data_IF_360487394135
#
_entry.id   IF_360487394135
#
_cell.length_a   1.000
_cell.length_b   1.000
_cell.length_c   1.000
_cell.angle_alpha   90.00
_cell.angle_beta   90.00
_cell.angle_gamma   90.00
#
_symmetry.space_group_name_H-M   'P 1'
#
loop_
_entity.id
_entity.type
_entity.pdbx_description
1 polymer ?
#
# COMPACT_ATOMS: atom_id res chain seq x y z
N UNK A 1 -5.34 0.79 -22.22
CA UNK A 1 -4.62 0.94 -21.56
C UNK A 1 -5.66 0.61 -20.05
N UNK A 2 -7.01 0.70 -19.61
CA UNK A 2 -7.53 -0.12 -18.82
C UNK A 2 -7.35 -1.31 -17.60
N UNK A 3 -7.12 -2.19 -18.77
CA UNK A 3 -6.54 -3.83 -18.62
C UNK A 3 -5.38 -3.49 -17.78
N UNK A 4 -4.23 -2.81 -18.62
CA UNK A 4 -2.54 -3.22 -17.71
C UNK A 4 -2.20 -2.42 -16.49
N UNK A 5 -3.44 -1.29 -16.14
CA UNK A 5 -3.12 -0.27 -14.55
C UNK A 5 -4.06 -1.84 -14.15
N UNK A 6 -5.42 -2.56 -13.95
CA UNK A 6 -5.56 -3.25 -13.28
C UNK A 6 -4.68 -4.23 -13.37
N UNK A 7 -4.51 -5.25 -14.11
CA UNK A 7 -3.59 -5.98 -13.95
C UNK A 7 -2.05 -5.59 -12.55
N UNK A 8 -1.82 -4.46 -12.96
CA UNK A 8 -0.51 -3.82 -11.91
C UNK A 8 -1.39 -3.53 -10.73
N UNK A 9 -2.72 -3.28 -10.35
CA UNK A 9 -3.19 -2.98 -9.27
C UNK A 9 -3.17 -4.65 -8.68
N UNK A 10 -3.80 -5.48 -9.56
CA UNK A 10 -3.99 -6.67 -9.00
C UNK A 10 -2.62 -7.41 -8.41
N UNK A 11 -1.41 -7.23 -9.34
CA UNK A 11 -0.10 -7.92 -8.83
C UNK A 11 0.60 -7.41 -7.66
N UNK A 12 0.31 -6.32 -7.60
CA UNK A 12 0.35 -5.24 -6.03
C UNK A 12 -0.40 -5.42 -4.95
N UNK A 13 -1.83 -5.41 -5.28
CA UNK A 13 -2.66 -6.35 -4.42
C UNK A 13 -2.35 -7.46 -3.68
N UNK A 14 -2.05 -8.55 -4.31
CA UNK A 14 -1.04 -9.73 -3.86
C UNK A 14 -0.29 -9.60 -3.50
N UNK A 15 1.10 -8.63 -3.42
CA UNK A 15 2.55 -8.00 -3.03
C UNK A 15 2.06 -7.82 -1.35
N UNK A 16 1.06 -7.01 -1.38
CA UNK A 16 1.08 -6.57 -0.97
C UNK A 16 -0.05 -7.37 0.07
N UNK A 17 -0.72 -8.32 -0.06
CA UNK A 17 -1.40 -9.85 0.79
C UNK A 17 -0.08 -10.63 1.16
N UNK A 18 0.83 -10.91 0.28
CA UNK A 18 1.49 -11.70 0.93
C UNK A 18 2.50 -11.01 1.54
N UNK A 19 2.95 -9.83 2.13
CA UNK A 19 3.52 -8.52 2.76
C UNK A 19 2.83 -9.26 4.24
N UNK A 20 1.47 -8.83 4.10
CA UNK A 20 0.89 -9.33 5.13
C UNK A 20 1.04 -10.71 5.82
N UNK A 21 0.84 -11.99 5.04
CA UNK A 21 0.91 -13.18 4.88
C UNK A 21 2.29 -13.57 5.75
N UNK A 22 2.86 -12.94 5.21
CA UNK A 22 5.15 -13.31 5.97
C UNK A 22 4.88 -12.28 7.11
N UNK A 23 3.76 -11.56 7.47
CA UNK A 23 3.39 -10.76 9.14
C UNK A 23 2.78 -11.82 9.65
N UNK A 24 1.83 -12.65 9.60
CA UNK A 24 1.50 -13.35 9.90
C UNK A 24 1.73 -14.81 10.35
N UNK A 25 2.99 -15.14 9.49
CA UNK A 25 3.76 -16.01 9.70
C UNK A 25 5.38 -15.86 10.90
N UNK A 26 5.39 -14.71 10.30
CA UNK A 26 6.40 -14.48 11.43
C UNK A 26 5.65 -13.64 13.03
N UNK A 27 4.89 -13.81 13.07
CA UNK A 27 4.21 -13.61 14.59
C UNK A 27 4.13 -15.10 15.08
N UNK A 28 3.46 -15.83 14.41
CA UNK A 28 3.53 -17.18 14.95
C UNK A 28 4.72 -17.84 14.77
N UNK A 29 5.45 -18.15 13.61
CA UNK A 29 6.54 -18.96 13.87
C UNK A 29 7.99 -18.57 14.70
N UNK A 30 8.08 -16.79 15.08
CA UNK A 30 8.92 -15.77 15.37
C UNK A 30 8.92 -15.47 17.28
N UNK A 31 7.72 -15.07 17.19
CA UNK A 31 7.40 -14.11 18.34
C UNK A 31 7.03 -15.21 19.56
N UNK A 32 5.96 -16.17 18.78
CA UNK A 32 5.85 -17.76 19.83
C UNK A 32 6.49 -17.93 20.19
N UNK A 33 7.65 -18.20 19.54
CA UNK A 33 7.95 -19.00 19.95
C UNK A 33 9.38 -18.51 20.68
N UNK A 34 9.91 -17.19 20.42
CA UNK A 34 10.57 -16.89 21.68
C UNK A 34 10.20 -16.19 22.85
N UNK A 35 8.58 -16.38 22.95
CA UNK A 35 8.08 -15.85 24.25
C UNK A 35 8.02 -17.41 25.12
N UNK A 36 7.61 -18.39 24.14
CA UNK A 36 8.19 -19.65 25.14
C UNK A 36 10.04 -20.04 25.49
N UNK A 37 10.55 -19.32 24.71
CA UNK A 37 12.04 -19.88 25.13
C UNK A 37 12.34 -18.71 26.23
N UNK A 38 11.38 -17.85 26.84
CA UNK A 38 11.49 -16.92 27.64
C UNK A 38 12.38 -15.90 27.23
N UNK A 39 13.25 -15.50 26.03
CA UNK A 39 13.53 -14.29 25.35
C UNK A 39 12.37 -12.80 25.13
N UNK A 40 12.18 -12.69 26.18
CA UNK A 40 11.16 -11.29 25.58
C UNK A 40 11.52 -10.41 25.13
N UNK A 41 13.12 -10.00 25.10
CA UNK A 41 13.18 -8.75 24.54
C UNK A 41 13.10 -9.02 22.94
N UNK A 42 13.97 -10.27 22.67
CA UNK A 42 13.39 -11.05 21.01
C UNK A 42 12.31 -11.10 20.81
N UNK A 43 11.25 -11.42 21.42
CA UNK A 43 9.89 -11.53 21.14
C UNK A 43 9.37 -9.99 20.76
N UNK A 44 9.54 -9.39 21.66
CA UNK A 44 8.95 -8.24 21.50
C UNK A 44 9.71 -6.99 19.90
N UNK A 45 10.78 -7.30 19.70
CA UNK A 45 11.45 -6.82 18.87
C UNK A 45 10.57 -7.84 17.45
N UNK A 46 10.49 -9.25 17.23
CA UNK A 46 9.21 -10.01 16.42
C UNK A 46 8.26 -9.48 15.88
N UNK A 47 7.71 -9.03 17.44
CA UNK A 47 6.03 -8.53 17.55
C UNK A 47 6.44 -7.33 16.73
N UNK A 48 7.04 -6.58 17.11
CA UNK A 48 7.23 -4.65 16.18
C UNK A 48 7.12 -4.90 14.77
N UNK A 49 8.53 -6.27 14.53
CA UNK A 49 8.59 -6.31 12.98
C UNK A 49 7.02 -6.87 12.56
N UNK A 50 6.47 -8.01 13.13
CA UNK A 50 4.91 -8.41 12.56
C UNK A 50 4.18 -7.36 12.58
N UNK A 51 4.22 -6.06 13.60
CA UNK A 51 2.72 -5.52 13.37
C UNK A 51 3.39 -4.18 11.94
N UNK A 52 4.91 -4.01 11.96
CA UNK A 52 5.49 -3.09 10.79
C UNK A 52 4.40 -3.59 9.42
N UNK A 53 5.10 -5.04 9.03
CA UNK A 53 5.11 -5.99 8.38
C UNK A 53 3.35 -5.88 8.06
N UNK A 54 2.58 -6.28 8.94
CA UNK A 54 0.93 -6.47 9.22
C UNK A 54 0.58 -5.22 8.69
N UNK A 55 1.25 -4.27 9.13
CA UNK A 55 0.36 -2.47 8.80
C UNK A 55 0.47 -2.32 7.86
N UNK A 56 2.07 -2.59 6.95
CA UNK A 56 2.47 -1.83 5.38
C UNK A 56 1.27 -2.97 4.72
N UNK A 57 1.63 -4.40 4.88
CA UNK A 57 0.69 -4.92 4.08
C UNK A 57 -0.84 -5.09 3.90
N UNK A 58 -1.01 -4.50 5.04
CA UNK A 58 -2.81 -4.20 5.05
C UNK A 58 -2.90 -2.69 4.21
N UNK A 59 -1.92 -2.09 4.63
CA UNK A 59 -2.36 -0.46 3.99
C UNK A 59 -1.92 -0.42 2.32
N UNK A 60 -0.95 -1.59 2.10
CA UNK A 60 -0.97 -1.99 1.02
C UNK A 60 -1.93 -2.43 -0.02
N UNK A 61 -2.62 -3.62 0.50
CA UNK A 61 -3.89 -4.00 -0.26
C UNK A 61 -5.01 -3.07 -0.26
N UNK A 62 -5.22 -2.27 0.93
CA UNK A 62 -6.30 -1.00 0.65
C UNK A 62 -5.79 0.11 -0.50
N UNK A 63 -4.70 0.18 -0.94
CA UNK A 63 -4.17 1.21 -1.50
C UNK A 63 -4.36 0.66 -3.04
N UNK A 64 -4.21 -0.91 -3.25
CA UNK A 64 -4.08 -1.63 -4.56
C UNK A 64 -5.76 -2.04 -5.22
N UNK A 65 -6.74 -2.27 -3.65
CA UNK A 65 -8.20 -2.91 -4.09
C UNK A 65 -9.02 -2.02 -4.75
N UNK A 66 -8.83 -0.96 -3.50
CA UNK A 66 -10.40 0.24 -3.45
C UNK A 66 -10.21 0.84 -1.85
N UNK A 67 -9.09 2.11 -2.74
CA UNK A 67 -8.76 3.30 -2.35
C UNK A 67 -9.07 3.65 -0.61
N UNK A 68 -8.96 3.67 0.05
CA UNK A 68 -9.44 4.02 0.96
C UNK A 68 -9.05 5.55 1.40
N UNK A 69 -9.92 6.43 1.38
CA UNK A 69 -9.56 8.20 2.03
C UNK A 69 -8.68 8.39 2.80
N UNK A 70 -8.53 7.30 4.44
CA UNK A 70 -7.50 7.12 5.05
C UNK A 70 -5.85 7.12 4.76
N UNK A 71 -5.94 5.96 3.49
CA UNK A 71 -4.72 5.75 2.90
C UNK A 71 -3.95 7.01 2.04
N UNK A 72 -4.96 7.52 1.45
CA UNK A 72 -4.33 8.71 0.70
C UNK A 72 -4.29 9.89 1.97
N UNK A 73 -4.44 10.29 2.83
CA UNK A 73 -4.31 11.34 3.64
C UNK A 73 -2.99 11.00 4.54
N UNK A 74 -2.99 9.78 5.47
CA UNK A 74 -1.88 9.31 5.92
C UNK A 74 -0.51 8.64 5.44
N UNK A 75 -0.59 8.10 4.20
CA UNK A 75 0.51 7.64 3.16
C UNK A 75 0.19 8.32 1.92
N UNK A 76 0.50 9.50 1.21
CA UNK A 76 -0.05 9.85 0.26
C UNK A 76 1.23 9.12 -0.95
N UNK A 77 1.94 9.00 -0.61
CA UNK A 77 2.76 7.95 -1.40
C UNK A 77 2.45 6.90 -1.87
N UNK A 78 1.79 5.79 -1.13
CA UNK A 78 1.03 4.85 -1.47
C UNK A 78 -0.09 5.18 -2.78
N UNK A 79 -0.26 6.59 -3.46
CA UNK A 79 -1.77 6.67 -4.23
C UNK A 79 -0.28 6.84 -5.35
N UNK A 80 0.48 7.06 -5.84
CA UNK A 80 1.21 7.31 -6.88
C UNK A 80 2.37 5.84 -7.10
N UNK A 81 1.88 5.80 -8.27
CA UNK A 81 2.61 4.58 -9.05
C UNK A 81 4.08 4.47 -8.42
N UNK A 82 5.03 5.39 -8.76
CA UNK A 82 6.23 5.75 -7.93
C UNK A 82 6.38 5.37 -6.58
N UNK A 83 6.08 5.58 -5.35
CA UNK A 83 5.60 5.74 -4.13
C UNK A 83 5.40 3.87 -3.87
N UNK A 84 4.60 3.48 -4.86
CA UNK A 84 4.27 2.27 -4.71
C UNK A 84 5.50 1.43 -4.99
N UNK A 85 6.06 1.61 -6.12
CA UNK A 85 7.05 0.73 -6.44
C UNK A 85 8.17 1.02 -5.60
N UNK A 86 8.63 1.99 -4.99
CA UNK A 86 9.80 2.34 -4.02
C UNK A 86 9.36 1.89 -2.70
N UNK A 87 8.29 1.64 -2.38
CA UNK A 87 7.34 0.84 -1.09
C UNK A 87 7.89 -0.24 -1.31
N UNK A 88 7.47 -1.40 -2.13
CA UNK A 88 7.37 -2.92 -3.17
C UNK A 88 9.26 -3.10 -2.51
N UNK A 89 9.66 -2.08 -3.21
CA UNK A 89 11.01 -1.86 -3.40
C UNK A 89 11.91 -2.54 -2.21
N UNK A 90 11.93 -1.73 -0.98
CA UNK A 90 12.26 -1.56 -0.02
C UNK A 90 11.87 -3.08 0.87
N UNK A 91 10.40 -2.87 0.95
CA UNK A 91 10.05 -4.08 1.52
C UNK A 91 10.13 -5.35 1.23
N UNK A 92 10.26 -5.67 -0.24
CA UNK A 92 10.73 -6.57 -0.71
C UNK A 92 12.45 -7.37 -0.55
N UNK A 93 13.00 -6.13 -0.77
CA UNK A 93 14.72 -6.09 -0.14
C UNK A 93 15.04 -6.88 1.16
N UNK A 94 14.21 -6.14 2.36
CA UNK A 94 13.35 -6.25 3.91
C UNK A 94 13.28 -7.82 3.81
N UNK A 95 12.09 -8.16 3.47
CA UNK A 95 11.79 -9.93 3.35
C UNK A 95 12.54 -10.61 2.94
N UNK A 96 13.43 -10.47 1.80
CA UNK A 96 14.95 -11.52 1.22
C UNK A 96 15.96 -11.44 2.31
N UNK A 97 16.03 -10.38 2.75
CA UNK A 97 17.27 -10.17 4.29
C UNK A 97 16.72 -10.48 5.73
N UNK A 98 15.72 -11.12 5.94
CA UNK A 98 14.75 -11.19 7.19
C UNK A 98 15.43 -12.40 7.88
N UNK A 99 15.93 -13.54 7.00
CA UNK A 99 15.76 -14.81 7.78
C UNK A 99 17.29 -15.64 7.44
N UNK A 100 18.20 -15.87 7.94
CA UNK A 100 19.64 -16.42 7.37
C UNK A 100 19.61 -17.88 6.45
N UNK A 101 18.46 -18.72 7.68
CA UNK A 101 18.26 -20.01 7.43
C UNK A 101 17.06 -20.59 7.69
N UNK A 102 16.88 -21.98 7.05
CA UNK A 102 15.60 -22.61 6.93
C UNK A 102 14.68 -22.50 5.95
N UNK A 103 13.52 -23.42 5.74
CA UNK A 103 12.14 -23.62 5.22
C UNK A 103 11.56 -22.06 4.89
N UNK A 104 11.55 -21.38 6.17
CA UNK A 104 11.06 -20.20 6.18
C UNK A 104 11.70 -18.93 5.37
N UNK A 105 12.90 -18.71 5.24
CA UNK A 105 14.18 -18.09 4.51
C UNK A 105 13.67 -18.24 3.15
N UNK A 106 13.81 -19.68 2.39
CA UNK A 106 13.30 -20.09 1.34
C UNK A 106 12.26 -19.39 0.38
N UNK A 107 10.79 -19.79 1.74
CA UNK A 107 9.63 -19.13 1.30
C UNK A 107 9.74 -17.49 1.30
N UNK A 108 10.35 -16.65 2.21
CA UNK A 108 10.23 -15.53 2.15
C UNK A 108 11.44 -14.98 1.26
N UNK A 109 12.50 -15.71 0.37
CA UNK A 109 13.00 -15.45 -0.66
C UNK A 109 12.35 -14.67 -2.29
N UNK A 110 11.44 -16.63 -1.90
CA UNK A 110 10.58 -16.26 -3.51
C UNK A 110 9.63 -15.24 -2.85
N UNK A 111 8.98 -14.89 -1.74
CA UNK A 111 8.11 -13.90 -2.00
C UNK A 111 8.50 -12.44 -1.89
N UNK A 112 9.77 -12.52 -1.43
CA UNK A 112 10.68 -11.08 -1.97
C UNK A 112 10.73 -10.93 -2.98
N UNK A 113 11.53 -12.21 -3.67
CA UNK A 113 12.18 -11.69 -5.85
C UNK A 113 10.39 -11.49 -6.37
N UNK A 114 9.03 -11.91 -5.92
CA UNK A 114 8.40 -11.77 -6.25
C UNK A 114 7.82 -10.20 -6.20
N UNK A 115 8.17 -9.50 -4.97
CA UNK A 115 7.32 -8.23 -4.37
C UNK A 115 8.69 -7.31 -5.23
N UNK A 116 9.81 -7.49 -5.19
CA UNK A 116 10.83 -6.54 -6.48
C UNK A 116 10.42 -7.07 -7.70
N UNK A 117 9.90 -7.94 -8.34
CA UNK A 117 9.32 -7.86 -9.76
C UNK A 117 8.03 -7.07 -9.89
N UNK A 118 7.47 -6.90 -8.87
CA UNK A 118 6.46 -6.06 -8.83
C UNK A 118 6.76 -5.01 -8.68
N UNK A 119 7.32 -4.47 -7.81
CA UNK A 119 8.19 -2.95 -7.81
C UNK A 119 9.36 -2.65 -9.03
N UNK A 120 9.97 -3.36 -9.84
CA UNK A 120 10.73 -2.94 -10.85
C UNK A 120 9.48 -2.67 -12.27
N UNK A 121 8.50 -3.62 -12.15
CA UNK A 121 7.58 -3.17 -13.02
C UNK A 121 6.45 -1.73 -12.64
N UNK A 122 6.59 -1.66 -11.41
CA UNK A 122 5.04 -0.31 -10.87
C UNK A 122 6.54 0.51 -11.21
N UNK A 123 7.63 0.76 -11.51
CA UNK A 123 8.78 2.04 -11.86
C UNK A 123 8.95 1.96 -13.50
N UNK A 124 9.22 0.93 -13.85
CA UNK A 124 9.12 1.00 -15.29
C UNK A 124 7.89 1.99 -15.89
N UNK A 125 6.37 1.39 -15.70
CA UNK A 125 5.06 2.05 -15.58
C UNK A 125 5.44 3.16 -15.66
N UNK A 126 5.52 3.58 -14.37
CA UNK A 126 5.44 5.06 -13.85
C UNK A 126 6.46 5.98 -14.36
N UNK A 127 7.82 5.79 -14.80
CA UNK A 127 8.48 6.42 -16.09
C UNK A 127 7.90 6.33 -17.10
N UNK A 128 7.31 5.23 -17.85
CA UNK A 128 6.22 5.84 -18.73
C UNK A 128 4.72 6.51 -18.79
N UNK A 129 4.52 6.86 -17.50
CA UNK A 129 3.41 7.49 -17.48
C UNK A 129 3.70 8.65 -17.15
N UNK A 130 5.15 8.98 -16.88
CA UNK A 130 5.37 10.63 -16.15
C UNK A 130 4.86 11.34 -17.46
N UNK A 131 5.06 11.63 -18.43
CA UNK A 131 4.93 12.18 -19.85
C UNK A 131 3.38 12.81 -20.20
N UNK A 132 2.41 12.25 -19.13
CA UNK A 132 0.87 11.93 -19.58
C UNK A 132 0.54 13.16 -18.57
N UNK A 133 -0.63 14.08 -19.21
CA UNK A 133 -1.64 14.83 -18.07
C UNK A 133 -1.86 13.26 -16.45
N UNK A 134 -2.23 14.03 -15.63
CA UNK A 134 -2.08 13.40 -14.36
C UNK A 134 -3.57 12.50 -14.21
N UNK A 135 -4.51 13.71 -15.62
CA UNK A 135 -5.96 12.80 -15.77
C UNK A 135 -6.08 11.84 -16.14
N UNK A 136 -4.85 11.10 -17.15
CA UNK A 136 -4.85 9.71 -17.82
C UNK A 136 -3.57 8.81 -17.06
N UNK A 137 -2.99 9.57 -16.05
CA UNK A 137 -1.92 8.63 -15.64
C UNK A 137 -2.97 7.78 -14.13
N UNK A 138 -3.62 8.52 -13.42
CA UNK A 138 -4.31 8.01 -12.29
C UNK A 138 -5.60 8.31 -12.32
N UNK A 139 -6.50 7.62 -13.20
CA UNK A 139 -8.58 7.24 -13.20
C UNK A 139 -9.00 7.47 -11.65
N UNK A 140 -8.53 6.40 -10.85
CA UNK A 140 -8.65 6.52 -9.39
C UNK A 140 -8.89 8.08 -9.10
N UNK A 141 -7.83 8.54 -9.13
CA UNK A 141 -7.75 10.19 -8.24
C UNK A 141 -8.04 11.03 -9.55
N UNK A 142 -8.56 11.21 -10.47
CA UNK A 142 -9.72 11.86 -11.36
C UNK A 142 -11.16 11.44 -10.82
N UNK A 143 -11.53 10.43 -10.41
CA UNK A 143 -13.02 10.24 -9.84
C UNK A 143 -13.18 10.62 -8.53
N UNK A 144 -11.91 10.99 -7.78
CA UNK A 144 -12.15 11.13 -6.29
C UNK A 144 -12.11 12.77 -6.54
N UNK A 145 -11.37 13.12 -7.32
CA UNK A 145 -11.16 14.85 -7.31
C UNK A 145 -12.68 15.63 -8.17
N UNK A 146 -13.30 14.60 -9.38
CA UNK A 146 -14.70 14.83 -9.49
C UNK A 146 -15.72 14.36 -8.54
N UNK A 147 -15.66 13.71 -7.99
CA UNK A 147 -16.79 13.22 -6.41
C UNK A 147 -16.79 14.38 -5.61
N UNK A 148 -15.25 14.43 -5.11
CA UNK A 148 -15.41 16.00 -4.54
C UNK A 148 -16.01 17.50 -4.84
N UNK A 149 -15.71 18.23 -6.35
CA UNK A 149 -15.86 18.86 -7.23
C UNK A 149 -17.47 18.90 -6.91
N UNK A 150 -18.06 18.12 -7.22
CA UNK A 150 -19.62 17.49 -7.18
C UNK A 150 -20.53 17.95 -6.01
N UNK A 151 -19.60 17.73 -4.89
CA UNK A 151 -19.96 17.90 -3.51
C UNK A 151 -19.88 19.23 -3.04
N UNK A 152 -19.08 19.93 -3.43
CA UNK A 152 -18.82 21.67 -3.18
C UNK A 152 -20.14 22.40 -4.28
N UNK A 153 -20.34 22.19 -5.19
CA UNK A 153 -21.38 22.93 -6.08
C UNK A 153 -22.93 22.27 -5.49
N UNK A 154 -23.22 22.01 -4.61
CA UNK A 154 -24.54 21.31 -3.94
C UNK A 154 -24.77 22.38 -2.44
N UNK A 155 -23.95 23.01 -1.99
CA UNK A 155 -23.79 24.14 -1.27
C UNK A 155 -25.15 25.06 -1.48
N UNK A 156 -25.93 24.82 -1.34
CA UNK A 156 -27.32 26.03 -1.38
C UNK A 156 -27.00 27.81 -0.98
N UNK A 157 -27.22 28.06 -1.99
CA UNK A 157 -26.90 29.77 -1.51
C UNK A 157 -27.24 30.20 -0.12
N UNK A 158 -26.22 31.20 0.47
CA UNK A 158 -26.94 31.03 1.78
C UNK A 158 -28.23 32.31 1.23
N UNK A 159 -29.33 31.96 1.66
CA UNK A 159 -30.78 32.97 1.28
C UNK A 159 -30.36 34.09 1.79
N UNK A 160 -30.05 34.72 0.42
CA UNK A 160 -29.78 36.63 0.57
C UNK A 160 -31.26 36.74 1.28
N UNK A 161 -30.89 37.57 2.49
CA UNK A 161 -31.50 38.19 3.39
C UNK A 161 -32.67 39.56 2.36
N UNK A 162 -33.91 39.14 1.63
CA UNK A 162 -34.28 40.06 1.21
C UNK A 162 -35.50 40.31 2.55
N UNK A 163 -34.63 41.45 3.07
CA UNK A 163 -35.17 42.26 4.22
C UNK A 163 -34.73 43.27 4.12
N UNK A 164 -34.42 44.02 3.59
CA UNK A 164 -34.20 45.79 3.58
C UNK A 164 -34.28 46.20 1.94
N UNK A 165 -35.74 46.94 1.87
CA UNK A 165 -36.23 47.98 0.90
C UNK A 165 -37.37 47.97 1.56
N UNK A 166 -38.12 48.52 2.29
CA UNK A 166 -39.24 49.52 2.69
C UNK A 166 -38.39 50.76 2.51
#
# INVERSE_FOLDING_TARGET
MRSSQAILRLSGGLASALIFLTSVVCLFADALRQVAEGQFCRAAHYLAESILLGGCGAAGVLAEIRPHPAVSENAPYLTKLSGRGMFYFILGMYIIGRKESGFQSWADFLVGVYILGVSVADMIFAQRLSGLPPQLSEPALALQERGREMHMTSSPAPPEQMSEQM
#
